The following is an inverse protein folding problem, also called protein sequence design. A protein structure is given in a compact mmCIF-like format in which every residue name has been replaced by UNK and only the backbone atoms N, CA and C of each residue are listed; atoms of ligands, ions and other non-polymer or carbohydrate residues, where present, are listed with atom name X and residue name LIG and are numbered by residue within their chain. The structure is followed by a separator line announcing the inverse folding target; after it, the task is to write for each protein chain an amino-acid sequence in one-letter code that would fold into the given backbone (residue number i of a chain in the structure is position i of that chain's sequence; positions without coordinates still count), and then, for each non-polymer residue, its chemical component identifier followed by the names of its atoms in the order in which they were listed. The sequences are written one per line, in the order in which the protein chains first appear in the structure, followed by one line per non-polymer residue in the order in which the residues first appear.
data_IF_902519072997
#
_entry.id   IF_902519072997
#
_cell.length_a   1.000
_cell.length_b   1.000
_cell.length_c   1.000
_cell.angle_alpha   90.00
_cell.angle_beta   90.00
_cell.angle_gamma   90.00
#
_symmetry.space_group_name_H-M   'P 1'
#
loop_
_entity.id
_entity.type
_entity.pdbx_description
1 polymer ?
#
# COMPACT_ATOMS: atom_id res chain seq x y z
N UNK A 1 -17.92 -31.83 -40.34
CA UNK A 1 -17.53 -31.16 -39.67
C UNK A 1 -16.18 -31.11 -40.09
N UNK A 2 -15.71 -30.03 -39.95
CA UNK A 2 -14.51 -30.16 -40.54
C UNK A 2 -13.21 -30.29 -39.28
N UNK A 3 -12.24 -30.76 -39.42
CA UNK A 3 -10.91 -31.68 -38.33
C UNK A 3 -10.42 -30.11 -38.45
N UNK A 4 -9.81 -29.53 -37.37
CA UNK A 4 -8.99 -28.51 -37.16
C UNK A 4 -7.49 -29.20 -37.00
N UNK A 5 -6.46 -28.95 -37.96
CA UNK A 5 -4.90 -29.25 -37.13
C UNK A 5 -4.68 -28.11 -36.75
N UNK A 6 -4.30 -28.96 -35.16
CA UNK A 6 -3.26 -28.23 -34.65
C UNK A 6 -2.17 -27.51 -34.71
N UNK A 7 -1.90 -26.24 -34.75
CA UNK A 7 0.13 -25.99 -34.72
C UNK A 7 0.66 -26.77 -33.43
N UNK A 8 1.60 -27.16 -33.87
CA UNK A 8 2.41 -27.80 -32.39
C UNK A 8 3.53 -26.64 -32.35
N UNK A 9 3.61 -25.36 -31.52
CA UNK A 9 4.35 -24.17 -31.10
C UNK A 9 5.39 -25.16 -30.28
N UNK A 10 6.98 -25.07 -30.94
CA UNK A 10 7.96 -25.72 -29.69
C UNK A 10 8.25 -24.40 -28.93
N UNK A 11 8.89 -24.90 -27.97
CA UNK A 11 8.68 -23.86 -26.45
C UNK A 11 10.80 -23.74 -26.94
N UNK A 12 11.36 -22.67 -27.45
CA UNK A 12 12.52 -22.68 -26.75
C UNK A 12 12.84 -22.25 -25.42
N UNK A 13 13.91 -23.56 -25.05
CA UNK A 13 14.36 -23.05 -23.64
C UNK A 13 15.41 -21.94 -23.34
N UNK A 14 15.95 -22.03 -22.12
CA UNK A 14 17.02 -20.97 -22.26
C UNK A 14 18.31 -21.81 -22.12
N UNK A 15 18.91 -21.18 -23.12
CA UNK A 15 20.69 -21.90 -23.14
C UNK A 15 21.87 -20.41 -22.67
N UNK A 16 22.44 -21.36 -22.18
CA UNK A 16 23.83 -21.28 -21.34
C UNK A 16 25.09 -20.88 -22.01
N UNK A 17 25.59 -19.95 -21.47
CA UNK A 17 27.18 -19.96 -21.94
C UNK A 17 27.77 -19.19 -23.51
N UNK A 18 27.71 -18.00 -23.90
CA UNK A 18 28.67 -17.82 -24.54
C UNK A 18 29.18 -16.35 -23.09
N UNK A 19 30.45 -16.72 -22.48
CA UNK A 19 31.82 -16.15 -23.21
C UNK A 19 31.84 -15.18 -23.17
N UNK A 20 32.37 -15.01 -22.88
CA UNK A 20 33.57 -13.00 -22.56
C UNK A 20 34.70 -13.18 -23.58
N UNK A 21 34.18 -11.88 -24.37
CA UNK A 21 35.29 -10.97 -25.47
C UNK A 21 35.41 -9.91 -25.41
N UNK A 22 36.61 -9.71 -24.34
CA UNK A 22 36.93 -8.05 -24.12
C UNK A 22 37.15 -7.52 -25.82
N UNK A 23 37.08 -6.38 -25.65
CA UNK A 23 37.61 -5.20 -26.66
C UNK A 23 37.58 -3.97 -26.13
N UNK A 24 39.34 -3.85 -25.55
CA UNK A 24 39.66 -2.50 -25.18
C UNK A 24 40.40 -1.34 -25.97
N UNK A 25 39.27 -0.09 -26.63
CA UNK A 25 40.32 0.65 -26.94
C UNK A 25 39.32 1.68 -26.70
N UNK A 26 39.61 2.85 -25.39
CA UNK A 26 40.53 3.98 -25.58
C UNK A 26 40.07 5.35 -26.35
N UNK A 27 39.49 6.62 -25.97
CA UNK A 27 39.99 7.64 -26.05
C UNK A 27 38.83 8.55 -25.31
N UNK A 28 39.69 9.37 -24.34
CA UNK A 28 39.49 10.79 -23.85
C UNK A 28 37.77 11.22 -23.47
N UNK A 29 37.46 11.23 -22.15
CA UNK A 29 37.15 11.89 -21.49
C UNK A 29 37.11 11.93 -20.02
N UNK A 30 38.87 12.26 -19.81
CA UNK A 30 39.49 12.82 -17.86
C UNK A 30 38.68 14.38 -17.93
N UNK A 31 38.14 14.48 -16.81
CA UNK A 31 37.17 15.91 -16.60
C UNK A 31 36.30 16.60 -17.19
N UNK A 32 34.55 15.97 -16.70
CA UNK A 32 34.77 16.89 -15.85
C UNK A 32 34.08 15.80 -14.66
N UNK A 33 34.68 15.65 -13.48
CA UNK A 33 33.42 15.22 -12.17
C UNK A 33 33.28 16.35 -11.77
N UNK A 34 32.48 16.91 -12.52
CA UNK A 34 31.44 18.12 -11.76
C UNK A 34 30.69 17.49 -10.60
N UNK A 35 31.31 16.74 -9.47
CA UNK A 35 30.84 16.33 -8.39
C UNK A 35 29.55 17.41 -7.88
N UNK A 36 28.59 17.41 -8.67
CA UNK A 36 27.10 18.09 -7.94
C UNK A 36 26.77 18.00 -6.79
N UNK A 37 26.96 18.06 -6.00
CA UNK A 37 27.12 18.48 -4.69
C UNK A 37 25.60 19.43 -4.52
N UNK A 38 24.39 19.31 -5.00
CA UNK A 38 23.50 19.49 -5.11
C UNK A 38 22.17 18.85 -5.87
N UNK A 39 22.16 17.79 -5.31
CA UNK A 39 21.22 16.84 -5.75
C UNK A 39 20.91 16.16 -4.56
N UNK A 40 21.66 16.24 -3.35
CA UNK A 40 20.58 15.81 -2.12
C UNK A 40 19.50 16.13 -1.84
N UNK A 41 19.50 17.33 -1.72
CA UNK A 41 17.71 18.51 -1.28
C UNK A 41 16.85 18.00 -2.36
N UNK A 42 17.15 18.06 -3.35
CA UNK A 42 15.84 17.32 -4.73
C UNK A 42 15.71 15.65 -4.54
N UNK A 43 16.63 14.99 -3.75
CA UNK A 43 16.33 13.83 -3.47
C UNK A 43 15.56 13.22 -2.36
N UNK A 44 16.15 14.33 -1.48
CA UNK A 44 15.78 14.59 0.28
C UNK A 44 14.00 14.93 -0.31
N UNK A 45 14.06 15.86 -0.83
CA UNK A 45 12.43 16.39 -1.02
C UNK A 45 11.57 15.18 -1.61
N UNK A 46 11.81 14.42 -2.38
CA UNK A 46 11.19 13.81 -3.01
C UNK A 46 10.75 12.75 -2.05
N UNK A 47 12.14 11.95 -1.53
CA UNK A 47 11.86 11.19 -0.32
C UNK A 47 10.98 11.49 0.66
N UNK A 48 10.91 13.03 0.80
CA UNK A 48 9.91 13.48 2.12
C UNK A 48 8.27 13.18 1.77
N UNK A 49 8.16 13.79 0.39
CA UNK A 49 6.84 13.62 -0.47
C UNK A 49 6.17 12.16 -0.50
N UNK A 50 7.31 11.28 -0.70
CA UNK A 50 6.75 9.84 -0.66
C UNK A 50 6.43 9.16 0.42
N UNK A 51 7.11 9.34 1.51
CA UNK A 51 7.00 9.12 3.24
C UNK A 51 5.85 9.99 3.21
N UNK A 52 5.46 11.30 3.31
CA UNK A 52 4.41 11.61 3.40
C UNK A 52 2.72 11.21 2.84
N UNK A 53 2.41 10.47 1.76
CA UNK A 53 2.00 10.08 0.53
C UNK A 53 1.44 8.51 1.14
N UNK A 54 2.88 7.23 1.68
CA UNK A 54 2.55 6.45 2.39
C UNK A 54 2.01 6.70 4.03
N UNK A 55 2.29 7.67 4.85
CA UNK A 55 1.81 8.07 6.04
C UNK A 55 0.69 8.21 6.13
N UNK A 56 0.29 9.21 4.97
CA UNK A 56 -1.46 9.16 4.68
C UNK A 56 -2.44 7.95 4.04
N UNK A 57 -1.48 7.07 3.07
CA UNK A 57 -2.19 6.09 3.06
C UNK A 57 -2.42 4.76 3.79
N UNK A 58 -1.49 4.96 5.11
CA UNK A 58 -2.01 4.50 6.65
C UNK A 58 -2.68 5.04 7.35
N UNK A 59 -2.69 6.09 7.41
CA UNK A 59 -3.64 6.74 8.21
C UNK A 59 -4.92 6.64 7.47
N UNK A 60 -5.61 6.20 6.50
CA UNK A 60 -6.61 6.65 5.78
C UNK A 60 -7.40 5.01 5.87
N UNK A 61 -6.19 4.01 5.79
CA UNK A 61 -6.95 2.60 5.90
C UNK A 61 -6.79 1.99 7.07
N UNK A 62 -6.20 2.90 8.23
CA UNK A 62 -6.64 2.37 9.67
C UNK A 62 -7.86 3.64 9.87
N UNK A 63 -8.29 4.11 9.68
CA UNK A 63 -9.67 5.10 9.94
C UNK A 63 -10.73 4.22 9.27
N UNK A 64 -10.46 3.42 7.91
CA UNK A 64 -11.01 2.45 7.27
C UNK A 64 -11.67 1.30 8.39
N UNK A 65 -10.44 0.52 9.03
CA UNK A 65 -10.86 -0.32 9.87
C UNK A 65 -11.71 -0.06 10.97
N UNK A 66 -11.55 1.11 11.71
CA UNK A 66 -12.53 1.78 12.74
C UNK A 66 -14.30 1.77 12.36
N UNK A 67 -13.91 1.99 10.65
CA UNK A 67 -15.24 1.93 10.24
C UNK A 67 -16.14 0.36 10.39
N UNK A 68 -14.70 -0.69 9.64
CA UNK A 68 -15.50 -2.17 10.20
C UNK A 68 -14.97 -2.68 10.90
N UNK A 69 -14.30 -1.94 11.86
CA UNK A 69 -14.60 -2.41 13.55
C UNK A 69 -15.97 -2.07 14.21
N UNK A 70 -16.38 -0.70 14.11
CA UNK A 70 -17.78 0.27 14.68
C UNK A 70 -18.82 -0.79 14.00
N UNK A 71 -18.78 -1.06 12.49
CA UNK A 71 -19.97 -2.12 12.07
C UNK A 71 -19.74 -3.42 12.64
N UNK A 72 -18.55 -4.02 13.12
CA UNK A 72 -19.02 -4.98 13.33
C UNK A 72 -19.15 -5.42 14.88
N UNK A 73 -18.83 -4.30 15.98
CA UNK A 73 -19.62 -4.22 17.05
C UNK A 73 -21.24 -3.72 16.85
N UNK A 74 -21.30 -3.07 15.83
CA UNK A 74 -23.20 -2.93 15.60
C UNK A 74 -23.53 -4.07 15.33
N UNK A 75 -23.07 -5.01 14.20
CA UNK A 75 -23.65 -5.94 13.48
C UNK A 75 -22.92 -6.94 13.79
N UNK A 76 -22.89 -7.84 15.10
CA UNK A 76 -22.19 -8.90 15.38
C UNK A 76 -22.44 -10.24 14.20
N UNK A 77 -23.60 -10.10 13.73
CA UNK A 77 -24.32 -11.43 12.70
C UNK A 77 -23.22 -11.09 11.08
N UNK A 78 -22.81 -10.09 10.61
CA UNK A 78 -21.96 -9.81 10.00
C UNK A 78 -19.93 -10.43 10.30
N UNK A 79 -20.52 -10.77 11.19
CA UNK A 79 -18.78 -11.05 11.23
C UNK A 79 -18.12 -12.00 10.25
N UNK A 80 -18.88 -13.67 9.67
CA UNK A 80 -18.23 -13.86 9.14
C UNK A 80 -18.44 -13.54 7.30
N UNK A 81 -18.83 -12.57 7.13
CA UNK A 81 -19.05 -12.13 5.91
C UNK A 81 -18.02 -10.63 5.90
N UNK A 82 -17.98 -9.76 6.87
CA UNK A 82 -16.61 -8.85 7.07
C UNK A 82 -15.87 -9.07 7.62
N UNK A 83 -15.57 -10.37 8.14
CA UNK A 83 -13.96 -10.51 8.64
C UNK A 83 -13.24 -10.51 7.80
N UNK A 84 -13.43 -12.02 6.18
CA UNK A 84 -11.65 -11.50 5.68
C UNK A 84 -11.65 -10.25 5.35
N UNK A 85 -13.07 -9.39 4.25
CA UNK A 85 -12.59 -7.64 4.00
C UNK A 85 -11.86 -7.01 5.48
N UNK A 86 -12.10 -7.11 5.97
CA UNK A 86 -11.51 -6.42 7.77
C UNK A 86 -10.16 -6.93 7.32
N UNK A 87 -9.87 -7.61 7.65
CA UNK A 87 -8.36 -8.71 7.33
C UNK A 87 -7.77 -8.01 6.24
N UNK A 88 -8.16 -8.01 5.09
CA UNK A 88 -7.62 -7.21 3.54
C UNK A 88 -6.86 -6.20 3.74
N UNK A 89 -7.98 -5.19 4.76
CA UNK A 89 -7.77 -3.63 5.20
C UNK A 89 -7.00 -3.62 5.66
N UNK A 90 -6.82 -4.26 7.11
CA UNK A 90 -5.27 -4.49 7.86
C UNK A 90 -4.08 -4.64 6.90
N UNK A 91 -4.12 -6.03 6.09
CA UNK A 91 -2.71 -6.12 5.40
C UNK A 91 -2.68 -4.79 4.49
N UNK A 92 -3.40 -4.04 4.13
CA UNK A 92 -3.34 -2.90 3.13
C UNK A 92 -2.81 -1.42 4.01
N UNK A 93 -3.09 -1.57 4.84
CA UNK A 93 -2.45 -0.19 6.15
C UNK A 93 -1.46 -0.58 7.02
N UNK A 94 -0.88 -2.28 7.06
CA UNK A 94 0.43 -2.87 7.02
C UNK A 94 1.37 -2.53 5.81
N UNK A 95 0.83 -2.63 5.00
CA UNK A 95 1.57 -2.20 3.54
C UNK A 95 1.89 -0.94 3.31
N UNK A 96 1.28 0.02 3.88
CA UNK A 96 1.73 1.37 3.98
C UNK A 96 2.68 1.81 5.15
N UNK A 97 2.97 0.73 6.21
CA UNK A 97 4.22 0.84 7.18
C UNK A 97 3.19 1.52 8.21
N UNK A 98 1.45 1.12 8.24
CA UNK A 98 0.62 1.59 9.55
C UNK A 98 1.01 -0.01 10.35
N UNK A 99 0.49 0.42 11.46
CA UNK A 99 0.12 -0.70 12.82
C UNK A 99 1.93 -1.59 13.24
N UNK A 100 2.98 -1.09 12.70
CA UNK A 100 3.98 -0.94 13.23
C UNK A 100 4.68 -0.26 14.54
N UNK A 101 4.91 -0.96 15.81
CA UNK A 101 5.01 0.36 16.98
C UNK A 101 6.65 1.14 16.24
N UNK A 102 6.78 1.92 16.33
CA UNK A 102 7.52 2.85 15.87
C UNK A 102 9.15 2.31 15.92
N UNK A 103 9.41 1.24 16.85
CA UNK A 103 10.68 0.71 16.72
C UNK A 103 11.41 0.02 15.87
N UNK A 104 11.02 -0.81 14.74
CA UNK A 104 10.64 -2.00 14.61
C UNK A 104 11.77 -1.70 12.66
N UNK A 105 12.54 -0.77 12.60
CA UNK A 105 13.61 -0.68 11.91
C UNK A 105 14.76 -0.87 12.79
N UNK A 106 15.35 -1.95 13.32
CA UNK A 106 16.87 -1.93 14.07
C UNK A 106 17.35 -3.23 13.42
N UNK A 107 18.16 -2.94 12.59
CA UNK A 107 19.39 -3.88 12.07
C UNK A 107 19.72 -4.77 13.53
N UNK A 108 20.05 -6.29 13.33
CA UNK A 108 20.28 -7.13 14.70
C UNK A 108 21.47 -6.55 15.26
N UNK A 109 22.01 -6.32 16.29
CA UNK A 109 23.12 -5.98 17.37
C UNK A 109 23.84 -4.93 17.54
N UNK A 110 24.07 -4.02 18.20
CA UNK A 110 24.81 -4.36 19.33
C UNK A 110 24.31 -3.02 20.82
N UNK A 111 24.77 -3.96 21.76
CA UNK A 111 24.34 -3.52 22.83
C UNK A 111 24.56 -1.98 23.49
N UNK A 112 23.50 -1.15 24.38
CA UNK A 112 24.04 -0.05 24.67
C UNK A 112 22.67 -0.01 25.81
N UNK A 113 22.95 -0.03 26.95
CA UNK A 113 21.55 0.29 28.47
C UNK A 113 20.54 1.44 28.28
N UNK A 114 19.67 1.37 28.85
CA UNK A 114 18.32 2.43 28.68
C UNK A 114 18.72 3.84 28.73
N UNK A 115 18.53 4.39 27.89
CA UNK A 115 18.27 5.80 28.42
C UNK A 115 16.73 6.61 28.48
N UNK A 116 15.94 6.58 29.67
CA UNK A 116 14.86 7.00 29.68
C UNK A 116 14.40 8.34 28.52
N UNK A 117 13.77 8.65 28.17
CA UNK A 117 12.99 9.38 27.20
C UNK A 117 11.51 9.61 27.52
N UNK A 118 10.85 10.23 28.45
CA UNK A 118 9.15 10.39 28.52
C UNK A 118 9.02 11.16 27.61
N UNK A 119 9.05 10.46 25.92
CA UNK A 119 7.95 11.20 25.31
C UNK A 119 6.82 11.67 25.67
N UNK A 120 6.23 12.74 25.78
CA UNK A 120 4.73 13.03 25.94
C UNK A 120 3.78 12.60 25.26
N UNK A 121 3.06 11.63 25.37
CA UNK A 121 1.84 12.04 24.57
C UNK A 121 1.03 13.04 24.83
N UNK A 122 1.19 13.75 23.21
CA UNK A 122 0.87 14.46 22.72
C UNK A 122 -0.54 14.20 22.30
N UNK A 123 -2.01 14.32 23.51
CA UNK A 123 -2.90 14.40 23.28
C UNK A 123 -3.72 14.05 21.97
N UNK A 124 -3.95 12.45 21.56
CA UNK A 124 -4.51 12.11 20.34
C UNK A 124 -5.78 13.41 20.15
N UNK A 125 -6.35 14.05 19.09
CA UNK A 125 -7.26 14.34 19.13
C UNK A 125 -8.80 13.48 19.62
N UNK A 126 -9.61 13.45 20.81
CA UNK A 126 -10.44 12.67 20.61
C UNK A 126 -10.96 12.16 19.20
N UNK A 127 -10.94 11.05 19.33
CA UNK A 127 -11.73 10.87 18.14
C UNK A 127 -13.02 10.46 17.98
N UNK A 128 -13.46 11.08 16.92
CA UNK A 128 -15.13 11.33 17.01
C UNK A 128 -15.74 9.86 16.53
N UNK A 129 -16.90 9.13 17.40
CA UNK A 129 -17.33 8.10 17.60
C UNK A 129 -17.68 7.88 15.41
N UNK A 130 -17.60 6.49 15.04
CA UNK A 130 -18.26 6.12 13.64
C UNK A 130 -19.39 6.27 14.00
N UNK A 131 -20.40 6.92 13.47
CA UNK A 131 -21.76 6.69 13.62
C UNK A 131 -22.23 5.37 12.62
N UNK A 132 -22.65 4.69 12.88
CA UNK A 132 -23.33 3.52 12.39
C UNK A 132 -24.43 3.00 12.08
N UNK A 133 -24.93 2.78 11.17
CA UNK A 133 -26.29 2.91 10.27
C UNK A 133 -27.20 1.87 11.26
N UNK A 134 -28.11 1.69 11.60
CA UNK A 134 -29.08 0.71 12.56
C UNK A 134 -29.14 -0.66 11.95
N UNK A 135 -30.07 -0.42 10.54
CA UNK A 135 -29.91 -1.90 9.75
C UNK A 135 -28.64 -2.38 9.13
N UNK A 136 -28.90 -3.71 8.92
CA UNK A 136 -27.86 -4.25 8.54
C UNK A 136 -27.21 -4.23 6.99
N UNK A 137 -28.42 -3.89 6.16
CA UNK A 137 -27.89 -3.75 4.77
C UNK A 137 -27.68 -1.96 4.95
N UNK A 138 -28.12 -0.89 5.41
CA UNK A 138 -27.43 0.52 5.48
C UNK A 138 -26.13 0.65 6.04
N UNK A 139 -25.50 -0.56 6.83
CA UNK A 139 -24.35 -0.79 7.35
C UNK A 139 -23.69 -0.95 6.23
N UNK A 140 -24.41 -2.67 5.52
CA UNK A 140 -23.23 -2.96 4.62
C UNK A 140 -22.95 -1.61 3.27
N UNK A 141 -23.92 -1.06 2.78
CA UNK A 141 -24.32 0.44 1.82
C UNK A 141 -22.88 1.48 2.33
N UNK A 142 -23.00 1.58 4.02
CA UNK A 142 -22.24 2.57 4.47
C UNK A 142 -20.49 2.12 4.72
N UNK A 143 -20.41 0.59 4.43
CA UNK A 143 -18.86 0.22 4.11
C UNK A 143 -18.60 0.33 2.40
N UNK A 144 -19.76 0.27 1.85
CA UNK A 144 -19.36 -0.31 0.23
C UNK A 144 -19.12 1.66 0.18
N UNK A 145 -19.73 2.47 0.35
CA UNK A 145 -20.07 3.87 0.37
C UNK A 145 -17.69 4.14 0.60
N UNK A 146 -17.49 3.87 2.06
CA UNK A 146 -16.47 4.24 2.46
C UNK A 146 -15.09 3.74 1.76
N UNK A 147 -15.44 1.98 0.96
CA UNK A 147 -14.33 1.54 0.23
C UNK A 147 -14.64 2.33 -1.51
N UNK A 148 -15.30 2.77 -1.95
CA UNK A 148 -14.80 3.45 -3.01
C UNK A 148 -14.39 4.44 -2.97
N UNK A 149 -14.75 5.41 -1.99
CA UNK A 149 -14.14 7.12 -1.35
C UNK A 149 -12.84 6.85 -1.27
N UNK A 150 -12.46 5.69 -0.32
CA UNK A 150 -11.07 5.55 -0.67
C UNK A 150 -10.33 5.02 -1.93
N UNK A 151 -10.62 4.25 -2.41
CA UNK A 151 -9.95 4.04 -3.47
C UNK A 151 -10.50 4.57 -4.63
N UNK A 152 -11.58 5.83 -4.91
CA UNK A 152 -11.14 6.80 -5.77
C UNK A 152 -10.20 8.01 -5.09
N UNK A 153 -9.89 7.98 -4.01
CA UNK A 153 -8.68 9.24 -3.18
C UNK A 153 -7.57 8.47 -3.85
N UNK A 154 -7.16 7.20 -3.79
CA UNK A 154 -5.82 6.85 -4.08
C UNK A 154 -5.87 6.43 -5.67
N UNK A 155 -6.89 6.63 -6.29
CA UNK A 155 -6.61 6.41 -7.29
C UNK A 155 -6.16 7.87 -7.69
N UNK A 156 -6.58 9.18 -7.44
CA UNK A 156 -6.64 10.21 -7.39
C UNK A 156 -4.84 10.73 -7.10
N UNK A 157 -4.21 10.14 -5.63
CA UNK A 157 -3.15 10.08 -5.38
C UNK A 157 -1.74 9.29 -6.18
N UNK A 158 -2.38 8.37 -6.88
CA UNK A 158 -1.24 7.65 -7.70
C UNK A 158 -0.71 8.43 -8.77
N UNK A 159 -1.32 10.17 -9.34
CA UNK A 159 -0.74 10.83 -9.98
C UNK A 159 -0.07 11.37 -9.65
N UNK A 160 0.56 11.83 -8.18
CA UNK A 160 1.40 12.24 -7.66
C UNK A 160 2.45 11.50 -6.74
N UNK A 161 2.65 10.02 -6.99
CA UNK A 161 3.34 9.28 -6.52
C UNK A 161 4.86 8.79 -7.66
N UNK A 162 5.80 8.54 -6.47
CA UNK A 162 6.64 7.56 -7.84
C UNK A 162 6.38 6.14 -7.95
N UNK A 163 6.48 5.59 -8.96
CA UNK A 163 6.05 4.14 -9.96
C UNK A 163 5.95 3.23 -8.60
N UNK A 164 7.06 3.36 -7.90
CA UNK A 164 6.59 1.82 -7.01
C UNK A 164 5.40 2.15 -6.31
N UNK A 165 5.34 2.84 -5.30
CA UNK A 165 4.48 3.57 -4.58
C UNK A 165 3.12 3.73 -5.38
N UNK A 166 3.31 4.33 -6.63
CA UNK A 166 1.97 4.20 -7.73
C UNK A 166 1.58 3.00 -7.75
N UNK A 167 1.70 2.16 -8.04
CA UNK A 167 1.70 0.92 -8.52
C UNK A 167 1.16 -0.12 -6.83
N UNK A 168 1.42 0.14 -5.64
CA UNK A 168 1.10 -0.23 -4.56
C UNK A 168 -0.08 0.27 -4.69
N UNK A 169 -0.68 1.87 -4.38
CA UNK A 169 -1.51 2.87 -4.88
C UNK A 169 -3.12 1.91 -5.29
N UNK A 170 -2.47 1.90 -6.21
CA UNK A 170 -3.38 1.73 -7.76
C UNK A 170 -3.87 0.04 -7.21
N UNK A 171 -2.65 -0.82 -6.62
CA UNK A 171 -3.22 -2.84 -6.72
C UNK A 171 -4.14 -2.32 -5.63
N UNK A 172 -4.11 -1.36 -4.50
CA UNK A 172 -4.90 -1.13 -3.26
C UNK A 172 -6.28 -0.86 -3.47
N UNK A 173 -5.96 0.39 -4.59
CA UNK A 173 -7.26 0.93 -4.95
C UNK A 173 -8.43 -0.15 -5.48
N UNK A 174 -7.70 -0.64 -6.52
CA UNK A 174 -8.33 -1.65 -7.47
C UNK A 174 -9.02 -2.89 -6.10
N UNK A 175 -8.57 -3.24 -5.45
CA UNK A 175 -9.06 -4.19 -4.05
C UNK A 175 -10.30 -3.73 -3.11
N UNK A 176 -10.05 -2.02 -2.66
CA UNK A 176 -11.22 -1.50 -2.38
C UNK A 176 -12.58 -1.49 -3.09
N UNK A 177 -11.94 -1.26 -4.59
CA UNK A 177 -13.08 -1.17 -5.54
C UNK A 177 -14.17 -2.98 -5.19
N UNK A 178 -13.34 -3.63 -5.36
CA UNK A 178 -13.75 -4.48 -5.48
C UNK A 178 -14.59 -5.12 -3.94
N UNK A 179 -14.03 -5.05 -3.06
CA UNK A 179 -14.85 -4.62 -2.09
C UNK A 179 -15.94 -4.22 -1.71
N UNK A 180 -16.20 -3.04 -2.49
CA UNK A 180 -16.83 -1.96 -2.67
C UNK A 180 -18.11 -2.73 -3.13
N UNK A 181 -17.97 -3.02 -4.57
CA UNK A 181 -18.99 -4.02 -5.50
C UNK A 181 -19.39 -5.32 -4.14
N UNK A 182 -18.37 -6.18 -3.52
CA UNK A 182 -19.10 -7.08 -3.23
C UNK A 182 -20.18 -6.65 -1.90
N UNK A 183 -19.50 -5.71 -1.04
CA UNK A 183 -20.51 -5.04 -0.24
C UNK A 183 -21.93 -4.39 -0.60
N UNK A 184 -22.04 -4.14 -2.01
CA UNK A 184 -23.06 -3.64 -2.67
C UNK A 184 -23.92 -4.75 -2.91
N UNK A 185 -23.50 -5.81 -3.45
CA UNK A 185 -24.32 -6.94 -3.54
C UNK A 185 -25.08 -7.43 -2.57
N UNK A 186 -24.16 -7.27 -1.33
CA UNK A 186 -24.67 -8.36 -0.49
C UNK A 186 -25.92 -7.87 0.12
N UNK A 187 -25.61 -5.61 -0.35
CA UNK A 187 -26.92 -5.08 0.37
C UNK A 187 -28.12 -5.17 -0.15
N UNK A 188 -28.09 -5.81 -1.53
CA UNK A 188 -29.37 -6.17 -2.01
C UNK A 188 -30.44 -7.03 -1.31
#
# INVERSE_FOLDING_TARGET
MPSYLTPSWSRPGPRRRSLLTGAAAAAGSTLLLAGCSGSDTASDGRSSAEKRVRARAARDSAALLRRYDAVLAAHASLADRLGPLRAEVARHERAFGGGRPSGSSAKPASSGSPASSGASAEASPSERPVDVPSGRRSALRFLATAERDLADRRGKQLLEAPAELARLLASVAAAGAAHAYLLTEDAK
#
